data_IF_242591293040
#
_entry.id   IF_242591293040
#
_cell.length_a   1.000
_cell.length_b   1.000
_cell.length_c   1.000
_cell.angle_alpha   90.00
_cell.angle_beta   90.00
_cell.angle_gamma   90.00
#
_symmetry.space_group_name_H-M   'P 1'
#
loop_
_entity.id
_entity.type
_entity.pdbx_description
1 polymer ?
#
# COMPACT_ATOMS: atom_id res chain seq x y z
N UNK A 1 -4.31 -33.83 35.09
CA UNK A 1 -3.70 -32.92 34.39
C UNK A 1 -2.32 -32.89 35.46
N UNK A 2 -1.11 -32.92 35.07
CA UNK A 2 0.56 -32.79 36.53
C UNK A 2 0.87 -31.37 36.01
N UNK A 3 1.69 -30.48 36.65
CA UNK A 3 2.28 -28.92 36.28
C UNK A 3 3.33 -29.73 35.40
N UNK A 4 4.50 -30.70 35.31
CA UNK A 4 4.79 -31.49 34.25
C UNK A 4 4.52 -31.07 32.99
N UNK A 5 3.29 -31.49 32.73
CA UNK A 5 2.52 -31.93 31.64
C UNK A 5 2.32 -30.54 31.06
N UNK A 6 1.91 -29.92 31.57
CA UNK A 6 1.72 -28.09 31.70
C UNK A 6 2.68 -27.71 30.92
N UNK A 7 3.85 -27.29 31.68
CA UNK A 7 4.90 -26.85 31.16
C UNK A 7 5.64 -27.31 29.88
N UNK A 8 5.51 -28.47 29.85
CA UNK A 8 5.74 -29.05 28.27
C UNK A 8 4.65 -28.41 27.19
N UNK A 9 3.69 -28.25 27.45
CA UNK A 9 2.33 -27.81 26.50
C UNK A 9 2.92 -26.09 26.40
N UNK A 10 2.80 -25.94 27.22
CA UNK A 10 3.17 -24.55 26.84
C UNK A 10 4.41 -23.82 26.56
N UNK A 11 5.30 -24.68 26.36
CA UNK A 11 6.69 -24.50 25.36
C UNK A 11 6.86 -23.98 24.90
N UNK A 12 5.60 -23.85 23.80
CA UNK A 12 6.18 -23.24 22.38
C UNK A 12 5.34 -22.32 22.21
N UNK A 13 3.50 -21.85 22.82
CA UNK A 13 2.96 -20.58 22.66
C UNK A 13 3.90 -19.71 23.84
N UNK A 14 4.58 -20.20 25.30
CA UNK A 14 5.63 -18.96 25.45
C UNK A 14 6.48 -18.27 24.39
N UNK A 15 7.23 -19.54 24.20
CA UNK A 15 8.41 -18.75 22.82
C UNK A 15 7.89 -17.77 21.85
N UNK A 16 6.59 -17.93 21.13
CA UNK A 16 5.73 -17.27 20.54
C UNK A 16 5.64 -16.12 21.07
N UNK A 17 4.91 -15.86 22.21
CA UNK A 17 4.32 -15.02 23.21
C UNK A 17 5.60 -13.63 23.16
N UNK A 18 7.06 -14.20 23.64
CA UNK A 18 8.24 -14.43 23.75
C UNK A 18 8.47 -13.46 22.19
N UNK A 19 8.58 -13.93 20.72
CA UNK A 19 9.05 -13.72 19.84
C UNK A 19 7.96 -12.13 19.42
N UNK A 20 6.73 -12.02 19.84
CA UNK A 20 5.59 -11.66 19.66
C UNK A 20 5.83 -9.83 20.23
N UNK A 21 6.25 -10.41 21.79
CA UNK A 21 6.61 -8.91 22.45
C UNK A 21 7.90 -8.38 22.12
N UNK A 22 9.31 -9.14 21.95
CA UNK A 22 10.32 -8.65 21.09
C UNK A 22 10.03 -7.79 19.59
N UNK A 23 9.02 -8.69 18.80
CA UNK A 23 8.87 -7.70 17.60
C UNK A 23 8.14 -6.14 17.74
N UNK A 24 7.10 -6.56 19.04
CA UNK A 24 5.99 -5.49 19.04
C UNK A 24 7.07 -4.18 19.70
N UNK A 25 8.52 -4.29 20.72
CA UNK A 25 9.41 -3.49 21.03
C UNK A 25 10.13 -3.02 19.95
N UNK A 26 10.35 -3.91 19.06
CA UNK A 26 10.83 -3.05 18.15
C UNK A 26 10.89 -2.45 17.11
N UNK A 27 9.29 -2.44 16.64
CA UNK A 27 8.25 -1.11 15.79
C UNK A 27 7.86 -0.06 16.67
N UNK A 28 7.90 -0.24 17.99
CA UNK A 28 6.58 0.76 18.90
C UNK A 28 6.68 1.85 18.91
N UNK A 29 7.61 2.37 18.25
CA UNK A 29 7.82 3.99 17.31
C UNK A 29 7.66 4.37 15.96
N UNK A 30 7.07 3.28 15.63
CA UNK A 30 6.94 3.34 13.56
C UNK A 30 5.86 3.27 13.88
N UNK A 31 5.86 3.50 11.97
CA UNK A 31 4.08 3.38 11.29
C UNK A 31 4.16 3.04 10.24
N UNK A 32 3.04 2.52 9.40
CA UNK A 32 3.16 2.44 8.42
C UNK A 32 4.24 0.99 8.28
N UNK A 33 4.23 1.62 6.66
CA UNK A 33 5.27 0.68 5.74
C UNK A 33 6.19 0.07 6.33
N UNK A 34 7.10 1.18 7.46
CA UNK A 34 8.16 0.90 8.52
C UNK A 34 8.30 -0.41 8.96
N UNK A 35 7.04 -0.20 9.51
CA UNK A 35 6.68 -1.67 10.63
C UNK A 35 6.95 -2.78 9.45
N UNK A 36 6.48 -2.80 8.10
CA UNK A 36 6.24 -3.64 7.07
C UNK A 36 7.75 -4.23 6.96
N UNK A 37 8.59 -3.58 6.74
CA UNK A 37 9.68 -3.20 6.37
C UNK A 37 10.90 -4.23 7.50
N UNK A 38 10.50 -3.53 9.03
CA UNK A 38 11.19 -4.34 9.92
C UNK A 38 10.61 -5.52 10.50
N UNK A 39 9.16 -5.81 10.05
CA UNK A 39 8.33 -7.42 9.91
C UNK A 39 9.79 -7.80 9.47
N UNK A 40 9.91 -7.99 8.02
CA UNK A 40 10.27 -8.62 7.21
C UNK A 40 11.98 -8.84 7.36
N UNK A 41 12.35 -8.05 8.03
CA UNK A 41 13.95 -8.64 8.77
C UNK A 41 14.04 -9.36 9.41
N UNK A 42 13.02 -9.48 10.36
CA UNK A 42 13.00 -10.52 11.65
C UNK A 42 12.45 -11.57 10.70
N UNK A 43 11.71 -11.99 9.24
CA UNK A 43 11.59 -12.77 8.80
C UNK A 43 12.45 -13.46 8.66
N UNK A 44 13.49 -13.01 7.92
CA UNK A 44 15.02 -14.01 7.55
C UNK A 44 15.74 -14.96 8.47
N UNK A 45 14.88 -14.77 9.85
CA UNK A 45 15.61 -15.37 10.78
C UNK A 45 15.96 -16.67 10.06
N UNK A 46 16.96 -17.60 10.40
CA UNK A 46 17.12 -18.83 10.06
C UNK A 46 16.46 -20.21 11.09
N UNK A 47 15.09 -20.06 11.51
CA UNK A 47 14.72 -20.56 12.63
C UNK A 47 13.35 -20.68 12.21
N UNK A 48 12.98 -21.75 11.43
CA UNK A 48 11.34 -22.39 10.79
C UNK A 48 10.35 -21.63 11.92
N UNK A 49 10.30 -21.95 12.63
CA UNK A 49 9.14 -21.72 13.82
C UNK A 49 9.58 -20.21 13.84
N UNK A 50 9.94 -19.94 14.38
CA UNK A 50 10.38 -17.78 14.32
C UNK A 50 10.16 -17.63 12.75
N UNK A 51 10.29 -18.26 11.98
CA UNK A 51 9.85 -17.40 10.68
C UNK A 51 8.27 -17.46 10.48
N UNK A 52 7.15 -18.79 10.80
CA UNK A 52 5.89 -18.99 10.40
C UNK A 52 5.59 -18.09 10.89
N UNK A 53 5.62 -17.42 12.47
CA UNK A 53 5.03 -16.27 12.96
C UNK A 53 5.03 -15.38 12.72
N UNK A 54 6.79 -14.59 12.11
CA UNK A 54 6.94 -13.94 11.94
C UNK A 54 6.21 -13.53 10.64
N UNK A 55 6.14 -14.47 9.79
CA UNK A 55 5.46 -14.16 8.34
C UNK A 55 4.04 -14.46 8.15
N UNK A 56 3.33 -15.08 9.57
CA UNK A 56 2.05 -14.56 9.73
C UNK A 56 1.48 -13.05 10.15
N UNK A 57 2.32 -12.42 10.81
CA UNK A 57 2.52 -11.12 11.21
C UNK A 57 2.66 -10.21 10.14
N UNK A 58 3.47 -10.33 9.58
CA UNK A 58 3.59 -9.99 7.77
C UNK A 58 3.06 -10.05 6.84
N UNK A 59 2.05 -11.02 6.88
CA UNK A 59 1.13 -11.07 6.06
C UNK A 59 -0.50 -10.08 6.53
N UNK A 60 -0.34 -10.13 7.49
CA UNK A 60 -1.36 -9.30 8.06
C UNK A 60 -1.12 -7.62 7.76
N UNK A 61 -0.01 -7.49 8.10
CA UNK A 61 0.54 -6.36 7.39
C UNK A 61 0.40 -5.58 6.13
N UNK A 62 1.00 -6.40 5.15
CA UNK A 62 0.79 -5.99 3.95
C UNK A 62 -0.45 -6.12 3.18
N UNK A 63 -1.71 -7.13 3.82
CA UNK A 63 -3.03 -6.88 3.17
C UNK A 63 -3.58 -5.55 3.73
N UNK A 64 -3.50 -5.32 4.64
CA UNK A 64 -3.64 -3.83 5.32
C UNK A 64 -2.70 -2.91 4.14
N UNK A 65 -1.69 -2.78 3.83
CA UNK A 65 -1.22 -2.21 3.03
C UNK A 65 -1.97 -1.91 1.52
N UNK A 66 -2.15 -3.64 0.97
CA UNK A 66 -2.55 -3.35 0.25
C UNK A 66 -4.36 -2.86 -0.51
N UNK A 67 -4.90 -3.52 0.54
CA UNK A 67 -6.20 -2.43 1.07
C UNK A 67 -6.24 -0.69 0.58
N UNK A 68 -5.22 -0.37 1.04
CA UNK A 68 -5.24 1.18 0.79
C UNK A 68 -4.64 1.16 -0.89
N UNK A 69 -4.01 0.65 -1.28
CA UNK A 69 -3.01 0.89 -2.37
C UNK A 69 -4.31 0.28 -3.54
N UNK A 70 -5.21 -0.20 -2.98
CA UNK A 70 -6.26 -0.75 -3.94
C UNK A 70 -7.06 0.37 -3.89
N UNK A 71 -7.45 1.00 -2.90
CA UNK A 71 -8.62 1.94 -2.31
C UNK A 71 -7.97 3.64 -3.11
N UNK A 72 -6.76 3.23 -3.25
CA UNK A 72 -6.06 4.70 -3.86
C UNK A 72 -6.27 4.54 -5.15
N UNK A 73 -6.00 3.21 -5.97
CA UNK A 73 -6.24 3.25 -7.44
C UNK A 73 -7.31 3.21 -7.87
N UNK A 74 -8.16 3.01 -7.09
CA UNK A 74 -9.98 2.69 -7.60
C UNK A 74 -10.35 4.19 -6.73
N UNK A 75 -10.35 3.86 -5.97
CA UNK A 75 -11.14 5.55 -5.29
C UNK A 75 -10.44 6.51 -5.35
N UNK A 76 -9.13 6.50 -5.49
CA UNK A 76 -8.31 7.96 -5.32
C UNK A 76 -8.51 8.69 -4.00
N UNK A 77 -8.85 8.03 -2.76
CA UNK A 77 -8.82 7.83 -1.84
C UNK A 77 -7.53 7.38 -0.55
N UNK A 78 -6.88 8.63 0.21
CA UNK A 78 -5.86 7.81 1.45
C UNK A 78 -6.35 7.90 2.40
N UNK A 79 -6.47 6.81 3.03
CA UNK A 79 -6.82 6.84 4.74
C UNK A 79 -5.28 7.06 5.39
N UNK A 80 -5.21 7.47 6.00
CA UNK A 80 -4.54 8.08 7.16
C UNK A 80 -2.89 8.46 6.75
N UNK A 81 -2.28 8.12 7.41
CA UNK A 81 -0.50 9.01 7.32
C UNK A 81 0.16 7.87 7.06
N UNK A 82 -0.57 6.16 6.87
CA UNK A 82 0.68 5.12 6.89
C UNK A 82 0.87 4.48 5.22
N UNK A 83 0.50 5.04 4.53
CA UNK A 83 0.40 4.65 3.24
C UNK A 83 1.64 5.45 2.61
N UNK A 84 2.84 4.89 1.46
CA UNK A 84 4.20 5.50 1.32
C UNK A 84 3.35 6.96 0.32
N UNK A 85 2.06 7.06 -0.67
CA UNK A 85 1.62 8.14 -0.99
C UNK A 85 1.14 9.17 0.12
N UNK A 86 1.78 10.29 0.34
CA UNK A 86 1.18 11.16 1.08
C UNK A 86 0.83 12.41 0.34
N UNK A 87 -0.67 13.19 1.08
CA UNK A 87 -0.84 14.49 0.48
C UNK A 87 -1.01 15.59 1.52
N UNK A 88 -0.50 16.63 0.58
CA UNK A 88 -0.55 17.85 1.21
C UNK A 88 -1.74 18.71 0.79
N UNK A 89 -2.50 18.75 1.96
CA UNK A 89 -4.49 19.85 1.78
C UNK A 89 -4.03 20.94 1.88
N UNK A 90 -3.11 21.96 1.89
CA UNK A 90 -2.58 22.96 1.77
C UNK A 90 -2.52 23.52 0.61
N UNK A 91 -2.26 22.45 -0.38
CA UNK A 91 -2.20 23.26 -1.72
C UNK A 91 -3.27 23.16 -2.60
N UNK A 92 -3.78 24.59 -2.85
CA UNK A 92 -4.82 24.87 -3.37
C UNK A 92 -4.77 25.29 -4.97
N UNK A 93 -5.70 25.56 -5.45
CA UNK A 93 -5.50 26.20 -7.67
C UNK A 93 -4.54 25.05 -8.19
N UNK A 94 -3.86 25.81 -9.07
CA UNK A 94 -3.13 25.11 -10.03
C UNK A 94 -2.14 24.36 -9.83
N UNK A 95 -1.78 24.41 -8.16
CA UNK A 95 -0.36 23.59 -7.72
C UNK A 95 -0.83 22.49 -7.38
N UNK A 96 -2.11 21.46 -7.05
CA UNK A 96 -2.66 20.44 -6.80
C UNK A 96 -2.29 19.54 -7.75
N UNK A 97 -2.21 19.95 -9.03
CA UNK A 97 -1.73 18.59 -9.48
C UNK A 97 -0.28 17.90 -9.62
N UNK A 98 0.40 19.24 -9.12
CA UNK A 98 1.92 18.81 -9.30
C UNK A 98 2.53 18.69 -7.50
N UNK A 99 1.88 18.90 -6.58
CA UNK A 99 2.79 19.53 -5.06
C UNK A 99 1.55 18.47 -4.33
N UNK A 100 0.17 18.16 -4.58
CA UNK A 100 -0.72 18.01 -3.64
C UNK A 100 -0.40 16.48 -3.34
N UNK A 101 0.63 15.74 -3.87
CA UNK A 101 0.51 14.22 -3.66
C UNK A 101 2.05 13.92 -4.06
N UNK A 102 2.96 13.25 -2.97
CA UNK A 102 4.32 12.97 -3.01
C UNK A 102 4.52 11.63 -2.39
N UNK A 103 5.53 11.03 -2.76
CA UNK A 103 6.19 9.47 -2.14
C UNK A 103 6.67 9.60 -0.91
N UNK A 104 6.59 8.86 0.11
CA UNK A 104 7.90 8.56 0.84
C UNK A 104 8.26 7.21 0.77
N UNK A 105 9.46 7.21 0.20
CA UNK A 105 10.26 6.10 0.07
C UNK A 105 10.68 5.00 0.99
N UNK A 106 10.59 5.57 1.92
CA UNK A 106 10.68 4.92 3.39
C UNK A 106 9.60 3.93 3.56
N UNK A 107 8.20 4.59 3.17
CA UNK A 107 7.20 4.01 4.14
C UNK A 107 6.79 2.51 2.47
N UNK A 108 7.45 2.40 1.87
CA UNK A 108 7.25 1.30 0.64
C UNK A 108 7.44 0.12 1.06
N UNK A 109 6.38 -0.65 1.03
CA UNK A 109 6.31 -2.07 1.39
C UNK A 109 7.16 -3.32 0.87
N UNK A 110 7.97 -4.32 1.71
CA UNK A 110 8.45 -5.02 0.94
C UNK A 110 7.72 -5.85 -0.35
N UNK A 111 8.04 -6.08 -1.73
CA UNK A 111 6.99 -6.53 -2.18
C UNK A 111 7.26 -5.47 -3.27
N UNK A 112 6.89 -4.69 -2.99
CA UNK A 112 6.30 -3.21 -4.20
C UNK A 112 8.19 -2.72 -4.42
N UNK A 113 8.25 -2.50 -5.71
CA UNK A 113 9.15 -1.69 -6.15
C UNK A 113 9.20 -0.39 -6.07
N UNK A 114 9.80 0.72 -6.59
CA UNK A 114 9.67 2.10 -6.40
C UNK A 114 9.04 2.25 -7.52
N UNK A 115 9.42 1.83 -8.77
CA UNK A 115 8.77 1.91 -10.10
C UNK A 115 7.21 1.65 -10.09
N UNK A 116 6.81 0.95 -9.29
CA UNK A 116 5.80 0.21 -9.23
C UNK A 116 4.81 1.32 -8.21
N UNK A 117 5.24 1.38 -6.90
CA UNK A 117 4.75 2.52 -6.11
C UNK A 117 4.56 4.02 -6.90
N UNK A 118 5.53 4.73 -7.66
CA UNK A 118 5.55 5.47 -8.62
C UNK A 118 4.21 5.53 -9.73
N UNK A 119 4.51 4.20 -10.21
CA UNK A 119 3.18 4.46 -11.12
C UNK A 119 1.61 4.33 -10.16
N UNK A 120 1.47 3.64 -9.45
CA UNK A 120 0.25 3.72 -8.31
C UNK A 120 -0.62 4.92 -7.74
N UNK A 121 1.07 5.89 -7.62
CA UNK A 121 1.16 7.41 -7.02
C UNK A 121 0.49 7.51 -8.20
N UNK A 122 0.84 7.82 -9.04
CA UNK A 122 0.35 8.49 -11.02
C UNK A 122 -0.88 8.10 -11.19
N UNK A 123 -1.63 6.80 -10.63
CA UNK A 123 -2.93 6.19 -10.78
C UNK A 123 -3.57 6.65 -10.37
N UNK A 124 -3.33 7.15 -9.15
CA UNK A 124 -4.83 7.46 -7.98
C UNK A 124 -4.74 8.92 -8.46
N UNK A 125 -3.41 9.96 -8.75
CA UNK A 125 -3.32 11.11 -8.71
C UNK A 125 -3.91 11.38 -10.06
N UNK A 126 -4.10 10.88 -11.09
CA UNK A 126 -5.24 10.90 -12.42
C UNK A 126 -6.59 10.68 -12.03
N UNK A 127 -6.96 10.11 -11.42
CA UNK A 127 -8.40 9.24 -10.94
C UNK A 127 -9.04 10.87 -10.32
N UNK A 128 -8.25 11.14 -9.40
CA UNK A 128 -8.38 12.27 -8.55
C UNK A 128 -8.54 13.68 -9.00
N UNK A 129 -7.26 13.67 -10.18
CA UNK A 129 -8.00 14.85 -11.20
C UNK A 129 -8.84 14.55 -12.46
N UNK A 130 -9.70 12.99 -12.84
CA UNK A 130 -10.78 13.09 -13.17
C UNK A 130 -12.06 12.95 -12.11
N UNK A 131 -11.88 12.81 -10.92
CA UNK A 131 -12.79 13.58 -9.83
C UNK A 131 -13.09 14.68 -9.88
N UNK A 132 -11.94 15.53 -9.88
CA UNK A 132 -12.31 16.92 -9.93
C UNK A 132 -12.65 17.46 -11.27
N UNK A 133 -12.57 17.47 -12.37
CA UNK A 133 -12.77 17.24 -13.79
C UNK A 133 -14.69 16.90 -13.76
N UNK A 134 -14.43 16.10 -13.32
CA UNK A 134 -15.91 15.27 -14.20
C UNK A 134 -16.93 15.40 -12.88
N UNK A 135 -16.45 15.07 -12.06
CA UNK A 135 -17.36 15.16 -11.02
C UNK A 135 -17.84 13.13 -10.46
N UNK A 136 -17.02 12.34 -10.81
CA UNK A 136 -17.79 11.10 -11.11
C UNK A 136 -16.49 10.06 -11.39
N UNK A 137 -16.10 9.09 -10.36
CA UNK A 137 -15.12 8.08 -10.44
C UNK A 137 -15.71 7.49 -11.48
N UNK A 138 -14.26 7.82 -13.00
CA UNK A 138 -14.96 6.19 -13.69
C UNK A 138 -14.22 5.07 -13.30
N UNK A 139 -15.53 4.37 -12.75
CA UNK A 139 -14.44 3.03 -12.35
C UNK A 139 -14.01 2.12 -13.60
N UNK A 140 -13.08 2.45 -13.78
CA UNK A 140 -11.95 1.67 -15.05
C UNK A 140 -11.32 0.33 -13.72
N UNK A 141 -11.18 0.77 -13.01
CA UNK A 141 -10.12 -0.47 -12.56
C UNK A 141 -10.38 -1.02 -11.45
N UNK A 142 -10.58 -3.03 -11.56
CA UNK A 142 -11.01 -3.80 -11.08
C UNK A 142 -9.65 -4.24 -9.97
N UNK A 143 -9.28 -3.90 -9.11
CA UNK A 143 -8.36 -4.60 -8.38
C UNK A 143 -9.14 -5.62 -7.43
N UNK A 144 -9.83 -6.21 -8.40
CA UNK A 144 -9.85 -7.93 -7.10
C UNK A 144 -8.84 -8.71 -7.33
N UNK A 145 -8.25 -9.40 -6.34
CA UNK A 145 -7.72 -10.62 -6.34
C UNK A 145 -5.84 -9.83 -6.11
N UNK A 146 -5.91 -8.84 -6.38
CA UNK A 146 -4.88 -8.34 -6.13
C UNK A 146 -3.88 -8.34 -5.02
N UNK A 147 -4.69 -9.11 -3.92
CA UNK A 147 -4.27 -9.26 -2.32
C UNK A 147 -2.88 -10.49 -2.81
N UNK A 148 -3.26 -11.59 -3.87
CA UNK A 148 -2.82 -12.81 -4.09
C UNK A 148 -2.24 -12.65 -5.36
N UNK A 149 -1.72 -11.69 -6.01
CA UNK A 149 -1.07 -11.55 -7.31
C UNK A 149 0.11 -11.53 -6.82
N UNK A 150 1.37 -12.65 -7.58
CA UNK A 150 2.91 -12.24 -7.83
C UNK A 150 3.03 -10.60 -8.18
N UNK A 151 4.44 -10.65 -7.36
CA UNK A 151 4.77 -9.15 -7.41
C UNK A 151 4.99 -9.18 -8.84
N UNK A 152 5.37 -9.48 -9.81
CA UNK A 152 5.57 -9.24 -11.32
C UNK A 152 4.69 -9.18 -12.31
N UNK A 153 3.27 -10.03 -11.84
CA UNK A 153 2.41 -9.77 -12.41
C UNK A 153 1.57 -8.71 -12.19
N UNK A 154 1.37 -8.32 -11.27
CA UNK A 154 0.83 -7.40 -10.31
C UNK A 154 0.95 -5.94 -10.71
N UNK A 155 2.65 -5.66 -10.85
CA UNK A 155 2.82 -4.62 -11.51
C UNK A 155 2.74 -4.27 -12.71
N UNK A 156 2.36 -5.55 -13.95
CA UNK A 156 2.04 -5.28 -15.40
C UNK A 156 0.48 -4.75 -15.01
N UNK A 157 -0.24 -5.38 -14.18
CA UNK A 157 -1.58 -4.66 -13.91
C UNK A 157 -1.31 -3.27 -13.90
N UNK A 158 -1.03 -3.09 -12.97
CA UNK A 158 -0.96 -1.65 -12.15
C UNK A 158 -0.74 -0.83 -13.69
N UNK A 159 0.75 -1.14 -14.47
CA UNK A 159 1.12 -0.60 -15.89
C UNK A 159 0.06 0.05 -16.73
N UNK A 160 -0.86 -1.50 -17.21
CA UNK A 160 -1.68 -1.23 -17.88
C UNK A 160 -2.81 -0.50 -17.28
N UNK A 161 -3.28 -0.57 -16.09
CA UNK A 161 -4.47 0.47 -15.45
C UNK A 161 -3.96 2.05 -15.30
N UNK A 162 -2.19 2.51 -15.64
CA UNK A 162 -2.03 3.53 -15.39
C UNK A 162 -1.91 4.03 -17.02
N UNK A 163 -1.74 3.29 -18.44
CA UNK A 163 -1.73 3.35 -19.36
C UNK A 163 -3.82 4.00 -19.94
N UNK A 164 -4.51 3.02 -19.26
CA UNK A 164 -5.59 3.25 -19.54
C UNK A 164 -6.37 4.59 -18.72
N UNK A 165 -5.71 5.00 -17.62
CA UNK A 165 -6.47 6.24 -17.01
C UNK A 165 -5.02 7.66 -17.64
N UNK A 166 -4.28 7.50 -18.16
CA UNK A 166 -3.24 8.22 -19.00
C UNK A 166 -4.21 8.35 -19.97
N UNK A 167 -4.79 7.43 -20.58
CA UNK A 167 -5.42 8.00 -21.87
C UNK A 167 -6.53 8.48 -21.86
N UNK A 168 -7.32 8.18 -20.75
CA UNK A 168 -8.92 8.89 -20.53
C UNK A 168 -7.98 10.52 -20.00
N UNK A 169 -7.34 10.65 -19.61
CA UNK A 169 -6.91 11.50 -19.11
C UNK A 169 -6.95 13.09 -19.72
N UNK A 170 -5.87 12.24 -20.85
CA UNK A 170 -5.35 13.27 -21.95
C UNK A 170 -6.83 13.39 -23.05
N UNK A 171 -7.96 12.65 -23.17
CA UNK A 171 -8.72 12.63 -23.96
C UNK A 171 -9.65 13.97 -23.09
N UNK A 172 -10.49 13.55 -21.69
CA UNK A 172 -10.68 14.75 -21.27
C UNK A 172 -10.29 15.89 -20.94
N UNK A 173 -8.44 16.01 -20.87
CA UNK A 173 -7.80 17.64 -21.33
C UNK A 173 -7.90 18.05 -23.08
N UNK A 174 -8.06 17.54 -23.78
CA UNK A 174 -8.63 17.74 -25.43
C UNK A 174 -9.79 18.48 -25.39
N UNK A 175 -11.00 17.41 -24.39
CA UNK A 175 -12.73 18.20 -24.42
C UNK A 175 -12.46 19.55 -24.27
N UNK A 176 -11.75 19.36 -22.84
CA UNK A 176 -12.08 21.09 -22.24
C UNK A 176 -11.42 21.92 -22.80
N UNK A 177 -10.10 21.89 -23.60
CA UNK A 177 -9.18 22.60 -24.01
C UNK A 177 -9.83 23.03 -25.56
N UNK A 178 -10.48 22.57 -26.26
CA UNK A 178 -11.35 22.60 -27.77
C UNK A 178 -12.43 23.56 -26.82
N UNK A 179 -13.48 23.40 -25.57
CA UNK A 179 -14.59 24.11 -24.95
C UNK A 179 -14.14 25.26 -24.10
N UNK A 180 -12.74 25.50 -24.22
CA UNK A 180 -12.53 26.59 -23.50
C UNK A 180 -12.03 27.69 -25.13
N UNK A 181 -12.13 27.78 -26.54
CA UNK A 181 -11.65 28.18 -27.78
C UNK A 181 -13.49 28.16 -28.55
N UNK A 182 -14.01 28.64 -27.75
CA UNK A 182 -15.71 28.08 -28.43
C UNK A 182 -16.29 29.29 -27.53
#
# INVERSE_FOLDING_TARGET
LTVRSLYVRLGRPRSNLNLLLTLRRSVSNMSGGVITQVTQLHSRHGNGAVREVVEGVLEGCRKGTWRRMVRWCVEGELEGGEFFVKEDRGVEGGGVWGKRYWMDVNEIVPGVSESMAEEVRRLGRGINFLKICCGKVQQGIRAEGWEKVDTPKLEREVSEACRKIDGVVVDTIKKEVRRDKF
#
